data_IF_573227784426
#
_entry.id   IF_573227784426
#
_cell.length_a   1.000
_cell.length_b   1.000
_cell.length_c   1.000
_cell.angle_alpha   90.00
_cell.angle_beta   90.00
_cell.angle_gamma   90.00
#
_symmetry.space_group_name_H-M   'P 1'
#
loop_
_entity.id
_entity.type
_entity.pdbx_description
1 polymer ?
#
# COMPACT_ATOMS: atom_id res chain seq x y z
N UNK A 1 -12.73 -13.63 -6.63
CA UNK A 1 -12.07 -12.47 -6.63
C UNK A 1 -10.18 -11.95 -6.52
N UNK A 2 -9.55 -11.94 -7.27
CA UNK A 2 -8.27 -11.91 -7.07
C UNK A 2 -7.88 -11.29 -6.47
N UNK A 3 -7.20 -11.45 -5.31
CA UNK A 3 -6.75 -9.99 -4.00
C UNK A 3 -5.10 -10.30 -4.50
N UNK A 4 -4.34 -9.12 -3.98
CA UNK A 4 -2.91 -9.19 -3.55
C UNK A 4 -2.25 -8.11 -2.73
N UNK A 5 -1.85 -8.38 -1.82
CA UNK A 5 -1.38 -7.93 -0.82
C UNK A 5 0.47 -7.26 -1.52
N UNK A 6 0.24 -6.02 -1.62
CA UNK A 6 1.88 -5.86 -1.92
C UNK A 6 2.32 -4.49 -0.78
N UNK A 7 3.53 -4.89 -0.73
CA UNK A 7 4.18 -3.88 0.48
C UNK A 7 5.79 -3.34 -0.08
N UNK A 8 5.60 -2.11 0.82
CA UNK A 8 7.47 -1.84 1.10
C UNK A 8 7.69 -1.72 2.11
N UNK A 9 8.64 -2.45 2.47
CA UNK A 9 9.09 -2.31 4.18
C UNK A 9 11.12 -2.52 4.42
N UNK A 10 11.36 -1.21 5.25
CA UNK A 10 12.70 -1.15 5.37
C UNK A 10 12.93 -1.78 6.55
N UNK A 11 12.05 -1.63 7.72
CA UNK A 11 12.49 -2.21 8.98
C UNK A 11 11.47 -3.55 9.37
N UNK A 12 10.85 -4.34 8.22
CA UNK A 12 10.00 -5.06 8.84
C UNK A 12 8.63 -4.72 9.48
N UNK A 13 8.53 -3.72 9.85
CA UNK A 13 7.23 -3.63 10.50
C UNK A 13 6.25 -3.61 9.38
N UNK A 14 6.21 -3.13 8.32
CA UNK A 14 4.94 -3.14 6.97
C UNK A 14 5.06 -4.53 6.71
N UNK A 15 6.07 -5.34 6.40
CA UNK A 15 5.85 -6.87 6.25
C UNK A 15 5.11 -7.53 7.00
N UNK A 16 5.64 -7.61 8.22
CA UNK A 16 4.62 -8.57 9.66
C UNK A 16 3.16 -8.14 8.97
N UNK A 17 2.74 -7.24 9.06
CA UNK A 17 1.16 -6.65 8.90
C UNK A 17 1.38 -7.33 7.47
N UNK A 18 2.15 -6.66 6.60
CA UNK A 18 1.77 -7.36 5.06
C UNK A 18 1.54 -8.93 4.94
N UNK A 19 2.35 -9.73 5.85
CA UNK A 19 2.05 -11.39 5.77
C UNK A 19 0.45 -11.58 6.43
N UNK A 20 0.76 -11.13 7.78
CA UNK A 20 -0.90 -11.41 8.29
C UNK A 20 -2.03 -11.13 7.34
N UNK A 21 -2.09 -9.92 7.26
CA UNK A 21 -3.32 -9.46 5.86
C UNK A 21 -3.48 -10.53 4.77
N UNK A 22 -2.45 -11.47 4.42
CA UNK A 22 -2.36 -12.07 3.48
C UNK A 22 -2.59 -13.46 3.81
N UNK A 23 -2.42 -13.96 4.94
CA UNK A 23 -2.40 -15.00 5.67
C UNK A 23 -4.05 -15.64 5.89
N UNK A 24 -4.37 -13.94 6.51
CA UNK A 24 -6.29 -13.91 6.85
C UNK A 24 -7.43 -14.06 6.01
N UNK A 25 -6.59 -13.39 4.51
CA UNK A 25 -7.31 -13.09 3.32
C UNK A 25 -7.00 -14.07 2.73
N UNK A 26 -6.08 -15.11 3.02
CA UNK A 26 -5.66 -16.24 2.08
C UNK A 26 -5.36 -15.43 0.33
N UNK A 27 -4.85 -14.77 0.54
CA UNK A 27 -4.30 -14.32 -0.95
C UNK A 27 -2.73 -13.96 -1.16
N UNK A 28 -2.77 -13.55 -2.40
CA UNK A 28 -1.28 -13.23 -3.24
C UNK A 28 -0.26 -12.40 -2.13
N UNK A 29 0.89 -12.30 -2.17
CA UNK A 29 1.24 -11.44 -1.11
C UNK A 29 2.76 -11.81 -2.14
N UNK A 30 3.59 -10.30 -2.13
CA UNK A 30 4.52 -9.80 -3.01
C UNK A 30 5.39 -8.35 -2.49
N UNK A 31 6.57 -8.97 -2.40
CA UNK A 31 7.04 -7.15 -2.30
C UNK A 31 7.03 -6.31 -3.38
N UNK A 32 6.95 -5.32 -3.32
CA UNK A 32 6.69 -4.08 -4.29
C UNK A 32 7.46 -3.74 -5.04
N UNK A 33 8.89 -4.28 -4.87
CA UNK A 33 9.62 -3.67 -5.68
C UNK A 33 10.22 -5.16 -7.11
N UNK A 34 9.10 -6.39 -6.54
CA UNK A 34 9.60 -7.42 -7.50
C UNK A 34 7.80 -7.75 -8.32
N UNK A 35 7.44 -6.17 -8.24
CA UNK A 35 5.82 -6.77 -9.18
C UNK A 35 5.82 -5.84 -10.17
N UNK A 36 5.85 -6.17 -11.33
CA UNK A 36 5.62 -5.44 -12.71
C UNK A 36 3.92 -4.75 -12.30
N UNK A 37 3.60 -3.90 -13.33
CA UNK A 37 2.30 -2.94 -13.55
C UNK A 37 1.11 -4.05 -14.40
N UNK A 38 1.34 -5.24 -15.17
CA UNK A 38 0.79 -5.95 -16.00
C UNK A 38 0.45 -7.16 -15.04
N UNK A 39 1.27 -7.57 -14.09
CA UNK A 39 1.24 -8.58 -12.81
C UNK A 39 -0.26 -7.87 -11.89
N UNK A 40 -0.33 -6.81 -11.38
CA UNK A 40 -1.05 -5.83 -11.19
C UNK A 40 -2.51 -5.85 -11.55
N UNK A 41 -2.50 -5.43 -12.84
CA UNK A 41 -3.45 -5.33 -13.64
C UNK A 41 -4.38 -6.92 -13.73
N UNK A 42 -3.79 -7.85 -13.26
CA UNK A 42 -4.72 -9.41 -13.54
C UNK A 42 -5.63 -9.26 -11.68
N UNK A 43 -5.05 -8.54 -11.00
CA UNK A 43 -5.91 -8.76 -9.65
C UNK A 43 -7.38 -7.63 -9.51
N UNK A 44 -7.96 -8.06 -8.78
CA UNK A 44 -9.41 -7.05 -8.99
C UNK A 44 -9.25 -6.72 -7.76
N UNK A 45 -8.39 -7.01 -6.19
CA UNK A 45 -7.99 -5.91 -5.61
C UNK A 45 -6.77 -5.96 -5.14
N UNK A 46 -6.00 -4.62 -4.90
CA UNK A 46 -4.63 -4.45 -4.37
C UNK A 46 -4.53 -3.75 -3.14
N UNK A 47 -4.47 -4.39 -2.52
CA UNK A 47 -3.54 -4.00 -1.13
C UNK A 47 -2.54 -3.71 -0.88
N UNK A 48 -1.66 -2.42 -0.30
CA UNK A 48 -0.87 -1.63 -0.44
C UNK A 48 -0.24 -1.11 0.52
N UNK A 49 0.55 -1.97 1.08
CA UNK A 49 1.38 -1.14 2.29
C UNK A 49 2.62 -0.61 2.34
N UNK A 50 2.74 0.54 3.15
CA UNK A 50 4.18 1.07 3.12
C UNK A 50 4.26 1.72 4.00
N UNK A 51 5.54 1.81 4.92
CA UNK A 51 6.01 2.30 5.63
C UNK A 51 6.00 4.14 6.14
N UNK A 52 5.72 4.79 7.04
CA UNK A 52 5.81 6.36 7.34
C UNK A 52 7.18 6.80 7.23
N UNK A 53 7.68 7.60 6.29
CA UNK A 53 8.47 8.35 6.31
C UNK A 53 8.87 9.84 6.36
N UNK A 54 8.49 10.65 7.72
CA UNK A 54 7.69 11.99 7.81
C UNK A 54 6.49 11.69 7.43
N UNK A 55 6.06 12.27 6.30
CA UNK A 55 4.67 12.47 5.45
C UNK A 55 4.06 11.68 4.75
N UNK A 56 5.16 10.66 3.89
CA UNK A 56 5.01 9.76 2.90
C UNK A 56 5.01 8.83 3.16
N UNK A 57 4.17 7.93 2.67
CA UNK A 57 3.85 6.49 2.39
C UNK A 57 5.10 5.47 1.61
N UNK A 58 5.83 5.04 2.30
CA UNK A 58 7.03 4.30 1.17
C UNK A 58 6.79 3.93 0.08
N UNK A 59 7.13 4.03 -1.16
CA UNK A 59 6.36 3.26 -2.53
C UNK A 59 5.28 4.00 -3.30
N UNK A 60 4.62 4.23 -2.67
CA UNK A 60 3.13 4.79 -2.58
C UNK A 60 2.75 4.87 -4.08
N UNK A 61 3.81 5.71 -4.77
CA UNK A 61 4.08 6.44 -6.61
C UNK A 61 3.89 5.19 -7.40
N UNK A 62 4.17 3.66 -6.90
CA UNK A 62 3.41 3.03 -7.70
C UNK A 62 2.12 2.63 -7.91
N UNK A 63 1.46 3.10 -6.98
CA UNK A 63 -0.05 3.13 -7.43
C UNK A 63 -0.56 4.18 -7.79
N UNK A 64 0.01 5.42 -7.09
CA UNK A 64 -0.29 6.92 -7.75
C UNK A 64 0.26 6.93 -9.17
N UNK A 65 1.18 6.61 -10.00
CA UNK A 65 1.44 7.06 -11.47
C UNK A 65 1.33 5.88 -12.12
N UNK A 66 0.66 4.79 -11.74
CA UNK A 66 -0.49 4.02 -12.32
C UNK A 66 -2.04 4.06 -12.31
N UNK A 67 -2.31 5.35 -11.47
CA UNK A 67 -3.66 4.97 -10.99
C UNK A 67 -4.73 5.11 -12.33
N UNK A 68 -4.39 5.98 -13.39
CA UNK A 68 -5.50 5.47 -14.73
C UNK A 68 -5.51 3.94 -15.11
N UNK A 69 -4.57 3.32 -14.80
CA UNK A 69 -4.80 1.46 -15.52
C UNK A 69 -5.51 0.83 -14.26
N UNK A 70 -5.29 1.33 -12.54
CA UNK A 70 -5.76 0.44 -11.75
C UNK A 70 -7.30 1.18 -11.40
N UNK A 71 -7.59 2.42 -11.83
CA UNK A 71 -8.66 3.14 -10.89
C UNK A 71 -10.19 2.45 -10.94
N UNK A 72 -10.53 1.01 -11.90
CA UNK A 72 -11.28 0.48 -11.82
C UNK A 72 -11.39 -0.64 -11.05
N UNK A 73 -10.27 -0.72 -10.01
CA UNK A 73 -10.30 -1.90 -9.02
C UNK A 73 -10.04 -1.28 -8.23
N UNK A 74 -10.81 -2.45 -6.44
CA UNK A 74 -10.34 -1.75 -5.60
C UNK A 74 -9.09 -1.48 -4.63
N UNK A 75 -8.97 -0.37 -4.49
CA UNK A 75 -7.31 -0.47 -3.81
C UNK A 75 -7.75 -0.08 -2.80
N UNK A 76 -7.02 -0.55 -1.76
CA UNK A 76 -7.01 -0.16 -0.27
C UNK A 76 -5.30 0.02 0.11
N UNK A 77 -4.77 1.65 1.17
CA UNK A 77 -3.49 1.54 0.87
C UNK A 77 -3.58 1.61 2.95
N UNK A 78 -2.86 1.36 3.38
CA UNK A 78 -2.37 1.39 5.35
C UNK A 78 -0.39 1.98 5.33
N UNK A 79 -0.66 2.22 6.05
CA UNK A 79 0.97 2.33 6.29
C UNK A 79 1.17 2.02 7.86
N UNK A 80 2.41 1.71 8.15
CA UNK A 80 3.05 1.98 9.65
C UNK A 80 3.49 3.22 10.08
N UNK A 81 3.30 3.56 11.19
CA UNK A 81 3.59 4.66 11.52
C UNK A 81 4.51 4.45 13.35
N UNK A 82 5.40 5.69 13.84
CA UNK A 82 5.10 5.02 14.98
C UNK A 82 4.70 5.11 16.15
N UNK A 83 3.37 6.16 15.82
CA UNK A 83 2.60 6.19 16.84
C UNK A 83 1.26 6.58 16.36
N UNK A 84 -0.29 6.32 16.72
CA UNK A 84 -1.51 6.48 16.06
C UNK A 84 -1.62 7.94 15.36
N UNK A 85 -0.57 8.91 15.57
CA UNK A 85 -1.06 10.74 14.86
C UNK A 85 -2.34 10.68 15.66
N UNK A 86 -1.97 12.37 15.82
CA UNK A 86 -3.33 13.47 15.89
C UNK A 86 -3.72 13.62 14.82
N UNK A 87 -5.37 13.79 14.45
CA UNK A 87 -6.30 14.07 13.58
C UNK A 87 -5.36 15.25 12.50
N UNK A 88 -4.67 16.59 12.95
CA UNK A 88 -4.06 17.53 12.50
C UNK A 88 -3.20 16.58 11.59
N UNK A 89 -2.45 15.40 11.96
CA UNK A 89 -0.99 14.84 11.35
C UNK A 89 -1.47 13.81 9.99
N UNK A 90 -2.79 13.45 10.95
CA UNK A 90 -2.93 12.20 9.73
C UNK A 90 -3.80 13.11 8.59
N UNK A 91 -4.50 14.46 8.74
CA UNK A 91 -4.95 15.38 7.53
C UNK A 91 -3.37 15.29 6.60
N UNK A 92 -2.40 16.00 7.32
CA UNK A 92 -0.83 15.94 6.96
C UNK A 92 -0.44 14.84 5.74
N UNK A 93 -0.89 13.89 6.35
CA UNK A 93 -0.46 12.54 5.68
C UNK A 93 -0.94 12.24 4.58
N UNK A 94 -2.89 12.77 4.82
CA UNK A 94 -3.50 12.45 3.39
C UNK A 94 -3.00 13.71 2.26
N UNK A 95 -3.07 14.61 2.93
CA UNK A 95 -2.75 15.62 1.72
C UNK A 95 -1.63 15.95 1.16
N UNK A 96 -0.32 15.62 1.25
CA UNK A 96 0.96 14.65 1.00
C UNK A 96 0.95 14.00 -0.12
N UNK A 97 -0.01 12.61 0.16
CA UNK A 97 -0.38 11.45 -0.36
C UNK A 97 -1.07 11.62 -1.25
N UNK A 98 -2.31 12.20 -1.34
CA UNK A 98 -3.15 12.32 -1.98
C UNK A 98 -3.66 13.62 -2.84
N UNK A 99 -3.88 14.61 -2.43
CA UNK A 99 -4.24 15.96 -2.80
C UNK A 99 -3.10 17.06 -3.83
N UNK A 100 -2.13 16.14 -4.08
CA UNK A 100 -1.51 16.28 -5.09
C UNK A 100 -0.99 15.16 -6.17
#
# INVERSE_FOLDING_TARGET
>A
MKTIVIYKSKSGYTETYAKWISEDLNCDLKVADDITIEELEKYDVIIYGGGLYAVGINGLALIKKNYDLLCNKKIVIWATGASTGREEELQQVWDYNFNK
#
